data_IF_098930868270
#
_entry.id   IF_098930868270
#
_cell.length_a   1.000
_cell.length_b   1.000
_cell.length_c   1.000
_cell.angle_alpha   90.00
_cell.angle_beta   90.00
_cell.angle_gamma   90.00
#
_symmetry.space_group_name_H-M   'P 1'
#
loop_
_entity.id
_entity.type
_entity.pdbx_description
1 polymer ?
#
# COMPACT_ATOMS: atom_id res chain seq x y z
N UNK A 1 0.17 5.47 23.44
CA UNK A 1 -0.31 4.67 22.44
C UNK A 1 -1.40 5.00 21.71
N UNK A 2 -2.71 5.17 22.55
CA UNK A 2 -4.24 5.01 22.65
C UNK A 2 -4.18 6.86 22.27
N UNK A 3 -3.92 7.47 22.88
CA UNK A 3 -4.25 9.18 22.38
C UNK A 3 -3.24 9.61 20.83
N UNK A 4 -2.27 8.93 20.67
CA UNK A 4 -1.69 8.62 19.50
C UNK A 4 -2.83 8.01 18.02
N UNK A 5 -2.93 6.88 18.78
CA UNK A 5 -4.43 6.42 17.47
C UNK A 5 -5.12 6.95 17.29
N UNK A 6 -5.91 7.70 18.58
CA UNK A 6 -7.54 8.67 18.53
C UNK A 6 -6.92 9.74 17.68
N UNK A 7 -5.89 10.52 17.82
CA UNK A 7 -5.48 11.46 16.79
C UNK A 7 -5.15 11.49 15.51
N UNK A 8 -4.63 10.15 15.14
CA UNK A 8 -4.13 9.59 13.61
C UNK A 8 -6.20 9.23 13.21
N UNK A 9 -6.58 8.82 14.03
CA UNK A 9 -7.81 8.19 13.25
C UNK A 9 -8.75 9.48 12.78
N UNK A 10 -8.87 10.09 13.72
CA UNK A 10 -9.36 11.89 14.05
C UNK A 10 -8.90 12.82 12.57
N UNK A 11 -7.61 12.71 12.51
CA UNK A 11 -7.02 13.18 11.59
C UNK A 11 -7.25 12.64 10.09
N UNK A 12 -7.18 11.56 9.77
CA UNK A 12 -7.41 10.90 8.61
C UNK A 12 -9.01 11.18 8.20
N UNK A 13 -9.87 11.26 9.15
CA UNK A 13 -11.22 11.24 9.05
C UNK A 13 -11.66 12.76 8.63
N UNK A 14 -10.82 13.86 9.50
CA UNK A 14 -11.42 14.79 9.34
C UNK A 14 -10.54 15.49 7.84
N UNK A 15 -9.84 14.71 6.96
CA UNK A 15 -9.19 14.86 5.61
C UNK A 15 -10.26 13.84 4.37
N UNK A 16 -11.23 13.06 5.04
CA UNK A 16 -11.89 12.46 3.99
C UNK A 16 -11.19 11.11 3.27
N UNK A 17 -9.65 10.42 4.35
CA UNK A 17 -8.86 9.57 3.72
C UNK A 17 -9.29 8.46 4.41
N UNK A 18 -8.76 7.41 3.77
CA UNK A 18 -8.88 5.96 4.72
C UNK A 18 -7.21 6.22 5.43
N UNK A 19 -7.43 4.62 6.56
CA UNK A 19 -6.37 4.79 7.33
C UNK A 19 -5.71 3.36 7.25
N UNK A 20 -4.64 3.24 6.91
CA UNK A 20 -4.38 1.64 6.32
C UNK A 20 -2.95 1.06 7.23
N UNK A 21 -2.67 1.68 8.43
CA UNK A 21 -1.88 1.43 9.18
C UNK A 21 -0.22 0.68 8.91
N UNK A 22 0.55 0.81 8.35
CA UNK A 22 2.04 -0.43 8.61
C UNK A 22 2.44 -0.32 9.67
N UNK A 23 1.93 -2.15 9.57
CA UNK A 23 2.41 -3.02 11.25
C UNK A 23 3.42 -3.38 11.18
N UNK A 24 4.46 -3.27 10.48
CA UNK A 24 6.29 -3.47 10.66
C UNK A 24 6.79 -3.08 11.81
N UNK A 25 6.47 -2.22 12.37
CA UNK A 25 7.05 -1.29 14.16
C UNK A 25 6.48 -2.14 15.07
N UNK A 26 4.98 -2.75 14.88
CA UNK A 26 4.06 -2.89 16.02
C UNK A 26 3.83 -4.54 15.92
N UNK A 27 3.90 -5.32 14.79
CA UNK A 27 3.68 -6.92 14.62
C UNK A 27 2.82 -7.69 15.47
N UNK A 28 1.60 -6.71 15.97
CA UNK A 28 0.71 -7.62 17.04
C UNK A 28 -0.16 -7.39 16.72
N UNK A 29 -1.23 -8.33 16.69
CA UNK A 29 -2.48 -8.31 16.07
C UNK A 29 -3.35 -7.60 16.88
N UNK A 30 -3.00 -7.52 17.96
CA UNK A 30 -4.20 -6.84 19.79
C UNK A 30 -4.29 -5.26 19.40
N UNK A 31 -3.03 -5.32 18.71
CA UNK A 31 -2.61 -3.52 18.43
C UNK A 31 -3.21 -3.20 17.30
N UNK A 32 -3.02 -4.27 16.44
CA UNK A 32 -4.09 -4.03 15.09
C UNK A 32 -5.23 -3.84 15.09
N UNK A 33 -5.83 -4.43 16.43
CA UNK A 33 -7.18 -4.73 16.50
C UNK A 33 -7.86 -3.93 17.20
N UNK A 34 -6.84 -2.66 17.48
CA UNK A 34 -7.03 -1.64 18.43
C UNK A 34 -7.43 -0.31 17.92
N UNK A 35 -5.97 -0.46 16.93
CA UNK A 35 -6.57 0.17 15.53
C UNK A 35 -7.40 0.39 14.52
N UNK A 36 -7.95 -0.51 14.22
CA UNK A 36 -8.80 -0.87 13.69
C UNK A 36 -10.38 -0.40 14.08
N UNK A 37 -10.66 -0.91 15.55
CA UNK A 37 -11.71 0.03 16.10
C UNK A 37 -11.94 0.92 16.54
N UNK A 38 -10.28 2.11 16.06
CA UNK A 38 -10.37 3.12 16.23
C UNK A 38 -10.22 3.74 14.63
N UNK A 39 -11.26 3.19 13.87
CA UNK A 39 -11.28 3.68 12.47
C UNK A 39 -10.43 3.54 11.01
N UNK A 40 -9.34 2.38 11.52
CA UNK A 40 -8.62 2.11 10.23
C UNK A 40 -9.13 0.80 9.61
N UNK A 41 -8.91 0.96 7.55
CA UNK A 41 -10.26 -0.15 7.10
C UNK A 41 -9.38 -1.18 7.01
N UNK A 42 -8.27 -1.57 7.68
CA UNK A 42 -6.76 -2.39 7.95
C UNK A 42 -6.13 -2.43 8.58
N UNK A 43 -4.62 -3.19 8.00
CA UNK A 43 -3.77 -2.87 7.94
C UNK A 43 -2.67 -2.81 7.04
N UNK A 44 -1.50 -2.79 6.87
CA UNK A 44 -0.78 -2.82 6.07
C UNK A 44 0.43 -3.46 6.43
N UNK A 45 1.39 -4.52 6.06
CA UNK A 45 2.31 -5.47 6.26
C UNK A 45 3.04 -5.30 5.16
N UNK A 46 4.79 -5.59 5.45
CA UNK A 46 5.55 -5.81 4.57
C UNK A 46 5.78 -7.20 4.37
N UNK A 47 5.54 -8.06 4.75
CA UNK A 47 5.72 -9.65 4.53
C UNK A 47 4.83 -10.63 4.60
N UNK A 48 4.67 -11.24 3.39
CA UNK A 48 3.64 -12.29 3.85
C UNK A 48 3.64 -13.11 4.68
N UNK A 49 4.29 -13.43 5.41
CA UNK A 49 4.52 -13.78 6.76
C UNK A 49 4.19 -13.03 8.14
N UNK A 50 3.96 -11.76 7.98
CA UNK A 50 3.29 -10.61 8.93
C UNK A 50 2.35 -11.19 8.33
N UNK A 51 1.33 -10.80 7.34
CA UNK A 51 -0.03 -10.83 6.91
C UNK A 51 -0.94 -12.27 7.65
N UNK A 52 -0.10 -13.40 7.31
CA UNK A 52 -0.31 -14.57 8.30
C UNK A 52 -0.51 -14.64 9.67
N UNK A 53 0.45 -13.57 10.21
CA UNK A 53 -0.02 -13.96 11.47
C UNK A 53 -0.91 -12.64 12.13
N UNK A 54 -1.32 -11.63 11.28
CA UNK A 54 -2.54 -10.82 11.32
C UNK A 54 -3.79 -11.84 11.14
N UNK A 55 -3.36 -12.31 9.91
CA UNK A 55 -4.77 -13.14 9.85
C UNK A 55 -5.18 -14.32 10.50
N UNK A 56 -4.18 -14.44 11.54
CA UNK A 56 -4.40 -16.13 12.34
C UNK A 56 -4.92 -14.85 13.73
N UNK A 57 -5.00 -13.66 14.02
CA UNK A 57 -5.11 -12.78 15.02
C UNK A 57 -6.43 -12.08 14.35
N UNK A 58 -7.26 -12.36 13.61
CA UNK A 58 -8.49 -12.13 13.30
C UNK A 58 -8.77 -10.49 12.47
N UNK A 59 -7.37 -9.93 11.59
CA UNK A 59 -7.34 -9.05 10.84
C UNK A 59 -7.59 -9.52 9.35
N UNK A 60 -9.02 -9.00 9.30
CA UNK A 60 -9.92 -8.88 8.14
C UNK A 60 -9.45 -8.42 6.74
N UNK A 61 -8.78 -7.43 6.72
CA UNK A 61 -8.18 -6.69 5.15
C UNK A 61 -6.95 -6.63 5.81
N UNK A 62 -6.18 -6.96 4.59
CA UNK A 62 -4.43 -6.65 4.63
C UNK A 62 -3.64 -6.25 3.35
N UNK A 63 -3.16 -4.97 3.06
CA UNK A 63 -2.10 -4.73 1.73
C UNK A 63 -1.22 -5.16 2.38
N UNK A 64 -0.20 -6.16 1.85
CA UNK A 64 1.27 -6.43 1.91
C UNK A 64 1.80 -5.61 0.70
N UNK A 65 2.51 -4.31 1.52
CA UNK A 65 3.20 -3.36 0.93
C UNK A 65 4.83 -3.69 0.17
N UNK A 66 4.68 -5.16 -0.44
CA UNK A 66 5.84 -5.76 -1.42
C UNK A 66 5.09 -6.49 -2.63
N UNK A 67 6.64 -7.27 -3.01
CA UNK A 67 6.15 -7.37 -3.91
C UNK A 67 6.30 -9.24 -3.48
N UNK A 68 5.62 -9.64 -3.86
CA UNK A 68 5.64 -11.67 -3.68
C UNK A 68 5.66 -12.68 -4.73
N UNK A 69 7.40 -13.04 -4.79
CA UNK A 69 7.92 -13.24 -5.90
C UNK A 69 8.23 -14.96 -5.25
N UNK A 70 7.81 -15.81 -6.60
CA UNK A 70 7.98 -17.13 -6.65
C UNK A 70 6.09 -18.02 -6.22
N UNK A 71 7.07 -19.19 -6.88
CA UNK A 71 5.46 -20.08 -6.47
C UNK A 71 4.95 -20.61 -5.15
N UNK A 72 5.89 -21.12 -4.44
CA UNK A 72 5.58 -21.34 -2.95
C UNK A 72 5.04 -20.17 -2.07
N UNK A 73 5.53 -18.76 -2.50
CA UNK A 73 5.03 -17.35 -1.77
C UNK A 73 3.54 -17.23 -2.40
N UNK A 74 3.56 -17.08 -3.49
CA UNK A 74 2.13 -16.81 -4.38
C UNK A 74 0.73 -18.12 -3.97
N UNK A 75 1.36 -19.39 -3.45
CA UNK A 75 0.28 -20.81 -3.42
C UNK A 75 0.23 -20.30 -1.72
N UNK A 76 0.70 -19.89 -0.54
CA UNK A 76 0.59 -19.39 0.44
C UNK A 76 -0.26 -17.83 0.17
N UNK A 77 -0.01 -17.11 -0.55
CA UNK A 77 -0.55 -15.89 -0.57
C UNK A 77 -2.43 -16.33 -1.22
N UNK A 78 -2.21 -17.52 -2.54
CA UNK A 78 -3.58 -17.78 -2.50
C UNK A 78 -4.44 -18.40 -1.22
N UNK A 79 -3.87 -19.16 -0.61
CA UNK A 79 -4.37 -19.21 0.65
C UNK A 79 -4.66 -18.68 1.51
N UNK A 80 -4.15 -17.84 1.92
CA UNK A 80 -4.09 -16.89 2.69
C UNK A 80 -5.79 -15.32 2.70
N UNK A 81 -5.54 -15.52 0.95
CA UNK A 81 -7.01 -14.77 0.64
C UNK A 81 -8.59 -15.35 0.66
N UNK A 82 -8.31 -17.15 1.19
CA UNK A 82 -9.86 -17.62 1.83
C UNK A 82 -9.90 -16.51 3.11
N UNK A 83 -9.31 -16.08 3.88
CA UNK A 83 -9.67 -16.55 5.02
C UNK A 83 -9.84 -14.48 5.33
N UNK A 84 -8.78 -13.94 4.74
CA UNK A 84 -8.98 -12.72 4.71
C UNK A 84 -8.98 -11.36 2.72
N UNK A 85 -9.17 -9.93 3.14
CA UNK A 85 -9.26 -9.52 2.07
C UNK A 85 -8.25 -9.09 2.02
N UNK A 86 -6.65 -10.02 1.17
CA UNK A 86 -5.56 -9.54 0.89
C UNK A 86 -5.09 -8.88 -0.67
N UNK A 87 -4.64 -8.09 -0.66
CA UNK A 87 -4.20 -6.81 -1.38
C UNK A 87 -2.40 -6.96 -1.66
N UNK A 88 -1.64 -7.27 -2.72
CA UNK A 88 -0.31 -7.51 -2.58
C UNK A 88 0.33 -6.11 -3.45
N UNK A 89 1.38 -5.18 -3.54
CA UNK A 89 1.95 -5.18 -4.50
C UNK A 89 2.35 -5.66 -5.78
N UNK A 90 2.34 -5.24 -6.78
CA UNK A 90 3.31 -5.87 -8.37
C UNK A 90 3.68 -5.10 -9.29
N UNK A 91 4.82 -5.35 -9.78
CA UNK A 91 5.73 -4.34 -10.36
C UNK A 91 5.98 -4.88 -11.53
N UNK A 92 5.83 -6.48 -11.78
CA UNK A 92 6.34 -7.43 -12.60
C UNK A 92 5.66 -8.27 -13.57
N UNK A 93 5.61 -8.28 -14.80
CA UNK A 93 4.31 -8.88 -15.46
C UNK A 93 4.96 -10.46 -15.58
N UNK A 94 5.76 -10.70 -15.18
CA UNK A 94 6.07 -12.51 -15.32
C UNK A 94 5.89 -12.59 -13.71
N UNK A 95 5.67 -12.16 -12.90
CA UNK A 95 5.23 -12.10 -11.28
C UNK A 95 3.53 -12.30 -11.62
N UNK A 96 3.05 -11.16 -12.12
CA UNK A 96 1.19 -11.57 -12.18
C UNK A 96 1.33 -12.31 -13.19
N UNK A 97 1.75 -13.00 -14.14
CA UNK A 97 1.39 -14.07 -14.98
C UNK A 97 0.93 -15.29 -14.08
N UNK A 98 1.99 -15.44 -13.27
CA UNK A 98 2.52 -16.66 -12.18
C UNK A 98 1.54 -16.46 -11.55
N UNK A 99 1.40 -15.41 -10.98
CA UNK A 99 0.32 -15.44 -9.73
C UNK A 99 -1.53 -15.59 -10.37
N UNK A 100 -1.30 -15.50 -11.61
CA UNK A 100 -2.65 -15.60 -12.39
C UNK A 100 -2.78 -17.04 -12.82
N UNK A 101 -1.45 -17.97 -12.90
CA UNK A 101 -1.73 -19.33 -13.42
C UNK A 101 -1.89 -20.18 -11.71
N UNK A 102 -1.03 -19.52 -10.78
CA UNK A 102 -1.38 -20.50 -9.83
C UNK A 102 -2.77 -20.09 -9.03
N UNK A 103 -3.26 -18.46 -8.80
CA UNK A 103 -4.48 -18.51 -8.77
C UNK A 103 -5.48 -19.10 -9.18
N UNK A 104 -5.77 -19.48 -10.13
CA UNK A 104 -5.88 -19.99 -11.42
C UNK A 104 -6.37 -21.45 -10.47
N UNK A 105 -4.92 -22.50 -10.25
CA UNK A 105 -5.18 -23.67 -10.38
C UNK A 105 -5.95 -23.50 -8.72
N UNK A 106 -5.63 -22.58 -7.75
CA UNK A 106 -6.39 -22.86 -6.67
C UNK A 106 -7.82 -21.91 -6.53
N UNK A 107 -8.28 -21.70 -7.60
CA UNK A 107 -10.09 -21.26 -7.82
C UNK A 107 -9.68 -20.18 -6.89
N UNK A 108 -8.91 -19.29 -7.02
CA UNK A 108 -9.37 -18.23 -6.30
C UNK A 108 -9.05 -16.64 -6.79
N UNK A 109 -9.38 -15.63 -6.55
CA UNK A 109 -8.07 -14.30 -7.16
C UNK A 109 -7.98 -13.60 -6.52
N UNK A 110 -6.94 -13.03 -6.68
CA UNK A 110 -5.86 -12.14 -5.99
C UNK A 110 -6.08 -10.27 -6.41
N UNK A 111 -5.66 -9.99 -5.26
CA UNK A 111 -6.47 -8.51 -5.41
C UNK A 111 -4.81 -7.60 -5.75
N UNK A 112 -4.65 -6.72 -7.02
CA UNK A 112 -3.13 -6.27 -6.58
C UNK A 112 -3.42 -4.66 -6.77
N UNK A 113 -2.24 -3.91 -6.54
CA UNK A 113 -1.95 -2.60 -6.62
C UNK A 113 -0.94 -2.56 -7.27
N UNK A 114 -0.62 -1.88 -8.28
CA UNK A 114 0.49 -1.67 -8.84
C UNK A 114 1.66 -0.97 -8.45
N UNK A 115 2.76 -0.83 -7.79
CA UNK A 115 3.56 -0.16 -7.27
C UNK A 115 3.97 1.00 -8.63
N UNK A 116 4.78 2.05 -8.15
CA UNK A 116 4.81 3.33 -9.12
C UNK A 116 6.12 3.73 -8.03
N UNK A 117 7.44 3.64 -9.02
CA UNK A 117 8.22 4.04 -8.06
C UNK A 117 8.32 5.73 -8.11
N UNK A 118 7.79 6.12 -7.41
CA UNK A 118 7.85 7.99 -7.43
C UNK A 118 9.00 9.13 -6.35
N UNK A 119 10.03 7.69 -6.53
CA UNK A 119 11.18 8.53 -6.27
C UNK A 119 12.24 8.03 -5.27
N UNK A 120 11.85 7.24 -4.83
CA UNK A 120 12.41 5.93 -3.35
C UNK A 120 13.85 5.26 -4.25
N UNK A 121 13.49 4.83 -5.55
CA UNK A 121 14.31 3.94 -6.53
C UNK A 121 14.32 2.54 -5.67
N UNK A 122 13.69 2.26 -5.28
CA UNK A 122 13.44 0.89 -4.32
C UNK A 122 12.87 -0.52 -5.05
N UNK A 123 11.72 -0.33 -5.13
CA UNK A 123 11.03 -1.19 -6.04
C UNK A 123 9.75 0.04 -7.20
N UNK A 124 8.72 -0.98 -7.98
CA UNK A 124 7.75 -0.08 -8.46
C UNK A 124 8.33 -0.01 -9.74
N UNK A 125 7.57 0.20 -10.71
CA UNK A 125 7.66 0.86 -12.50
C UNK A 125 8.04 2.44 -12.34
N UNK A 126 8.75 2.44 -13.23
CA UNK A 126 9.39 4.05 -13.31
C UNK A 126 8.65 4.39 -15.16
N UNK A 127 8.45 3.79 -15.91
CA UNK A 127 8.29 4.07 -17.32
C UNK A 127 6.83 3.87 -17.04
N UNK A 128 6.13 5.10 -17.61
CA UNK A 128 4.57 5.18 -17.54
C UNK A 128 4.51 3.89 -18.73
N UNK A 129 5.14 3.84 -19.98
CA UNK A 129 4.87 2.83 -20.79
C UNK A 129 4.53 1.55 -20.34
N UNK A 130 5.60 1.06 -19.56
CA UNK A 130 5.36 -0.28 -18.52
C UNK A 130 4.25 -0.25 -17.87
N UNK A 131 4.25 0.97 -17.19
CA UNK A 131 3.01 0.71 -16.03
C UNK A 131 1.77 0.81 -16.78
N UNK A 132 1.48 1.16 -18.11
CA UNK A 132 0.42 0.75 -19.06
C UNK A 132 0.19 -0.63 -19.70
N UNK A 133 1.21 -0.91 -19.75
CA UNK A 133 1.55 -2.65 -20.48
C UNK A 133 1.09 -3.16 -19.24
N UNK A 134 1.67 -3.17 -17.62
CA UNK A 134 1.12 -3.87 -16.87
C UNK A 134 -0.40 -3.87 -16.44
N UNK A 135 -1.08 -2.28 -16.60
CA UNK A 135 -2.51 -2.27 -16.54
C UNK A 135 -3.21 -3.13 -17.43
N UNK A 136 -3.20 -3.52 -18.77
CA UNK A 136 -3.50 -3.77 -19.70
C UNK A 136 -3.08 -5.50 -19.21
N UNK A 137 -2.07 -5.93 -19.47
CA UNK A 137 -1.93 -7.18 -19.13
C UNK A 137 -2.85 -7.93 -17.62
N UNK A 138 -2.63 -7.24 -17.14
CA UNK A 138 -3.82 -7.47 -15.74
C UNK A 138 -5.24 -7.48 -16.27
N UNK A 139 -5.86 -6.35 -17.05
CA UNK A 139 -7.10 -6.53 -17.25
C UNK A 139 -7.71 -7.54 -18.10
N UNK A 140 -6.36 -8.16 -19.06
CA UNK A 140 -6.33 -9.24 -19.56
C UNK A 140 -6.47 -10.82 -19.13
N UNK A 141 -5.84 -10.76 -17.35
CA UNK A 141 -5.72 -11.73 -16.73
C UNK A 141 -7.62 -12.15 -15.49
N UNK A 142 -8.13 -13.45 -16.50
CA UNK A 142 -9.44 -13.87 -15.16
C UNK A 142 -9.20 -13.82 -13.56
N UNK A 143 -7.64 -14.16 -12.82
CA UNK A 143 -7.73 -14.47 -11.57
C UNK A 143 -7.23 -13.44 -10.84
N UNK A 144 -6.71 -12.23 -11.98
CA UNK A 144 -5.98 -11.19 -11.29
C UNK A 144 -7.11 -9.95 -10.92
N UNK A 145 -7.50 -9.13 -10.00
CA UNK A 145 -8.25 -8.09 -9.69
C UNK A 145 -7.34 -6.66 -9.53
N UNK A 146 -7.14 -6.11 -10.43
CA UNK A 146 -6.75 -4.74 -10.27
C UNK A 146 -7.73 -3.77 -9.73
N UNK A 147 -7.23 -3.08 -8.40
CA UNK A 147 -7.71 -2.46 -7.14
C UNK A 147 -7.26 -1.00 -7.29
N UNK A 148 -5.55 -1.16 -7.59
CA UNK A 148 -5.54 0.42 -8.00
C UNK A 148 -3.67 0.61 -8.24
N UNK A 149 -3.15 1.66 -7.58
CA UNK A 149 -1.91 1.75 -7.33
C UNK A 149 -1.55 2.25 -5.88
N UNK A 150 -0.03 2.14 -5.45
CA UNK A 150 0.82 2.27 -4.60
C UNK A 150 2.10 3.28 -4.52
N UNK A 151 2.44 4.37 -4.21
CA UNK A 151 3.10 4.81 -4.48
C UNK A 151 4.07 5.16 -2.81
N UNK A 152 5.36 4.95 -2.31
CA UNK A 152 5.57 5.60 -1.31
C UNK A 152 7.24 6.43 -1.69
N UNK A 153 6.29 7.99 -1.09
CA UNK A 153 8.37 8.95 -0.87
C UNK A 153 8.63 8.58 -0.15
N UNK A 154 9.07 7.39 0.56
CA UNK A 154 10.14 7.10 1.51
C UNK A 154 11.37 7.47 1.51
N UNK A 155 12.12 8.12 0.84
CA UNK A 155 13.44 8.73 0.77
C UNK A 155 13.17 10.31 1.18
N UNK A 156 12.14 10.59 1.53
CA UNK A 156 11.95 11.83 2.03
C UNK A 156 11.26 11.78 3.19
N UNK A 157 11.20 10.31 3.73
CA UNK A 157 10.16 9.78 5.61
C UNK A 157 11.22 10.68 6.08
N UNK A 158 12.58 10.48 6.17
CA UNK A 158 13.32 10.42 7.09
C UNK A 158 14.04 12.09 7.19
N UNK A 159 14.05 12.84 6.62
CA UNK A 159 14.06 13.95 6.41
C UNK A 159 13.01 14.58 7.50
N UNK A 160 14.45 16.11 7.81
CA UNK A 160 13.86 17.20 8.90
C UNK A 160 12.99 18.02 8.41
N UNK A 161 12.01 18.45 9.41
CA UNK A 161 10.54 19.28 8.22
C UNK A 161 11.47 20.51 7.81
N UNK A 162 11.52 20.81 6.92
CA UNK A 162 12.39 21.65 6.11
C UNK A 162 11.49 21.67 4.31
N UNK A 163 12.24 22.88 3.57
CA UNK A 163 11.52 23.28 2.03
C UNK A 163 12.31 22.12 1.60
N UNK A 164 13.50 21.39 1.89
CA UNK A 164 13.85 20.31 0.71
C UNK A 164 13.40 19.23 1.07
N UNK A 165 12.60 18.65 2.05
CA UNK A 165 11.78 17.30 2.69
C UNK A 165 10.42 17.70 1.51
N UNK A 166 9.59 18.85 1.72
CA UNK A 166 8.33 19.58 1.06
C UNK A 166 9.12 19.71 -0.42
N UNK A 167 9.67 19.58 -0.58
CA UNK A 167 9.92 19.81 -2.62
C UNK A 167 10.45 18.11 -3.01
N UNK A 168 10.87 17.28 -2.27
CA UNK A 168 11.28 15.90 -2.24
C UNK A 168 9.85 15.39 -2.56
N UNK A 169 8.94 15.31 -1.27
CA UNK A 169 7.36 15.22 -1.67
C UNK A 169 6.64 15.89 -2.51
N UNK A 170 7.12 17.00 -2.82
CA UNK A 170 6.29 17.51 -3.98
C UNK A 170 6.57 16.67 -5.37
N UNK A 171 7.80 16.10 -5.74
CA UNK A 171 8.40 15.60 -6.80
C UNK A 171 7.95 14.13 -6.96
N UNK A 172 7.86 13.80 -6.18
CA UNK A 172 7.08 12.31 -5.78
C UNK A 172 5.33 12.55 -6.42
N UNK A 173 4.93 13.57 -5.53
CA UNK A 173 3.54 14.20 -5.92
C UNK A 173 2.90 14.23 -7.46
N UNK A 174 3.95 14.93 -8.00
CA UNK A 174 3.85 14.90 -9.27
C UNK A 174 3.72 13.92 -10.15
N UNK A 175 5.00 12.99 -9.78
CA UNK A 175 5.23 11.59 -10.23
C UNK A 175 4.38 11.02 -10.50
N UNK A 176 3.19 10.71 -9.09
CA UNK A 176 2.04 10.06 -9.16
C UNK A 176 1.15 10.70 -9.73
N UNK A 177 1.03 11.86 -9.57
CA UNK A 177 -0.31 12.57 -10.36
C UNK A 177 -0.54 12.54 -12.41
N UNK A 178 1.04 12.35 -12.81
CA UNK A 178 1.41 11.78 -14.23
C UNK A 178 1.15 10.37 -14.51
N UNK A 179 1.16 9.78 -13.57
CA UNK A 179 1.40 7.76 -14.00
C UNK A 179 -0.47 7.78 -14.03
N UNK A 180 -0.86 8.50 -12.83
CA UNK A 180 -2.57 8.22 -12.24
C UNK A 180 -3.28 9.20 -13.73
N UNK A 181 -2.77 10.43 -14.20
CA UNK A 181 -3.29 11.02 -15.13
C UNK A 181 -3.30 10.31 -16.63
N UNK A 182 -2.00 9.11 -16.87
CA UNK A 182 -1.96 8.72 -18.60
C UNK A 182 -3.04 7.42 -18.14
N UNK A 183 -2.74 6.64 -16.80
CA UNK A 183 -3.85 5.46 -16.87
C UNK A 183 -4.99 6.19 -16.60
N UNK A 184 -5.67 6.83 -16.19
CA UNK A 184 -7.07 7.29 -16.72
C UNK A 184 -7.41 7.59 -18.37
N UNK A 185 -6.21 8.07 -18.88
CA UNK A 185 -6.66 8.56 -20.46
C UNK A 185 -7.20 6.99 -21.16
N UNK A 186 -5.98 6.45 -20.86
CA UNK A 186 -6.39 4.80 -20.98
C UNK A 186 -7.62 3.83 -20.48
N UNK A 187 -8.57 4.69 -19.84
CA UNK A 187 -9.53 3.78 -18.54
C UNK A 187 -9.42 3.14 -17.70
N UNK A 188 -8.08 3.43 -17.29
CA UNK A 188 -8.13 2.58 -15.72
C UNK A 188 -8.00 3.29 -14.58
N UNK A 189 -9.15 3.56 -14.28
CA UNK A 189 -9.42 4.06 -12.93
C UNK A 189 -9.62 2.97 -11.76
N UNK A 190 -8.57 3.64 -11.20
CA UNK A 190 -8.12 3.14 -9.85
C UNK A 190 -9.02 3.36 -8.57
N UNK A 191 -9.57 2.00 -7.73
CA UNK A 191 -9.97 2.56 -6.60
C UNK A 191 -9.22 2.98 -5.39
N UNK A 192 -8.07 2.49 -5.22
CA UNK A 192 -7.17 2.77 -4.26
C UNK A 192 -5.66 3.32 -4.43
N UNK A 193 -5.61 4.17 -3.90
CA UNK A 193 -4.60 5.10 -4.63
C UNK A 193 -3.65 4.67 -2.71
N UNK A 194 -2.97 4.01 -2.75
CA UNK A 194 -2.51 3.68 -1.19
C UNK A 194 -0.61 4.35 -1.37
N UNK A 195 -0.57 5.41 -0.14
CA UNK A 195 0.81 5.86 0.10
C UNK A 195 0.83 6.52 1.32
N UNK A 196 1.78 7.15 1.69
CA UNK A 196 2.20 8.22 2.37
C UNK A 196 2.79 7.01 4.03
N UNK A 197 3.59 8.11 4.62
CA UNK A 197 4.07 7.20 5.87
C UNK A 197 4.15 8.20 7.30
N UNK A 198 4.90 7.48 7.99
CA UNK A 198 4.72 8.49 9.38
C UNK A 198 4.96 9.88 9.41
N UNK A 199 6.74 9.96 8.65
CA UNK A 199 7.15 10.90 8.26
C UNK A 199 6.47 11.79 7.11
N UNK A 200 5.24 11.52 6.58
CA UNK A 200 5.47 12.27 5.20
C UNK A 200 3.58 12.48 4.97
N UNK A 201 2.88 11.76 5.69
CA UNK A 201 1.16 11.61 5.63
C UNK A 201 0.68 13.02 6.07
N UNK A 202 1.71 14.11 6.68
CA UNK A 202 0.53 15.35 6.90
C UNK A 202 0.58 15.79 5.48
N UNK A 203 1.59 16.12 4.87
CA UNK A 203 2.07 17.01 3.73
C UNK A 203 1.20 16.10 2.51
N UNK A 204 1.09 15.13 2.45
CA UNK A 204 0.63 13.82 1.25
C UNK A 204 -1.03 14.01 1.65
N UNK A 205 -1.56 14.06 2.31
CA UNK A 205 -2.58 14.23 2.90
C UNK A 205 -3.69 15.49 1.53
N UNK A 206 -2.90 16.58 2.21
CA UNK A 206 -2.85 17.97 1.38
C UNK A 206 -3.28 17.78 -0.16
N UNK A 207 -2.44 17.08 -0.76
CA UNK A 207 -2.43 16.58 -2.17
C UNK A 207 -3.69 15.96 -3.09
N UNK A 208 -4.65 15.61 -2.06
CA UNK A 208 -5.55 14.89 -3.02
C UNK A 208 -5.54 14.11 -3.38
N UNK A 209 -4.59 13.17 -3.52
CA UNK A 209 -4.01 12.20 -4.74
C UNK A 209 -4.48 10.50 -4.25
N UNK A 210 -4.04 10.51 -2.78
CA UNK A 210 -4.58 9.52 -1.91
C UNK A 210 -5.31 8.99 -1.67
N UNK A 211 -6.28 7.86 -1.67
CA UNK A 211 -7.74 7.15 -1.40
C UNK A 211 -7.30 6.36 0.29
N UNK A 212 -5.79 6.26 0.54
CA UNK A 212 -5.50 5.89 1.80
C UNK A 212 -3.83 6.32 2.13
N UNK A 213 -3.87 6.21 3.62
CA UNK A 213 -2.45 5.98 4.01
C UNK A 213 -1.93 4.84 5.00
N UNK A 214 -0.63 4.98 4.54
CA UNK A 214 0.15 3.97 5.72
C UNK A 214 0.11 4.06 6.81
N UNK A 215 0.47 5.34 6.94
CA UNK A 215 1.24 5.87 8.51
C UNK A 215 0.68 5.06 9.27
N UNK A 216 1.95 4.45 9.64
CA UNK A 216 1.83 3.27 10.99
C UNK A 216 2.80 3.80 12.37
N UNK A 217 4.23 3.92 11.88
CA UNK A 217 4.90 4.40 13.00
C UNK A 217 4.54 5.30 14.36
N UNK A 218 3.72 6.57 13.51
CA UNK A 218 3.34 7.32 14.86
C UNK A 218 2.30 7.11 15.81
N UNK A 219 2.12 5.52 15.43
CA UNK A 219 1.19 4.91 16.75
C UNK A 219 2.15 5.21 18.26
N UNK A 220 3.39 4.74 17.97
CA UNK A 220 4.24 5.07 19.22
C UNK A 220 5.12 5.73 18.90
N UNK A 221 5.75 6.65 19.78
CA UNK A 221 6.81 7.85 20.00
C UNK A 221 7.95 6.62 19.69
N UNK A 222 8.79 7.16 18.40
CA UNK A 222 9.91 6.84 18.01
C UNK A 222 11.05 7.58 18.18
N UNK A 223 11.89 7.52 18.51
CA UNK A 223 12.85 8.33 18.56
C UNK A 223 13.39 8.97 17.22
N UNK A 224 13.22 8.15 16.05
CA UNK A 224 13.57 8.94 15.24
C UNK A 224 12.73 10.11 14.14
N UNK A 225 11.37 10.10 14.79
CA UNK A 225 10.95 11.17 14.93
C UNK A 225 10.45 12.20 15.87
N UNK A 226 11.31 12.22 16.86
CA UNK A 226 11.21 13.43 17.92
C UNK A 226 11.39 14.43 17.05
N UNK A 227 12.10 14.51 16.22
CA UNK A 227 12.03 15.80 15.89
C UNK A 227 11.39 17.35 15.49
#
# INVERSE_FOLDING_TARGET
MEDNISSLSSFFKSKNLNWRPHVKGIKTPEIAQKIINSGAIGVTCAKLSEAEVMVAGGVGSILIANQIVGSKKIERLCALSNDAEIITAVDDAGVVQMMNQIAQQKSVNLNVLIEINIGMNRAGITQIKDLLNLCQLIDELDHINFLGFMGWEGHAAGMEDSPYKREAIDASMKLLKVALSECKQKGFHPKIISGGGSGTYLICADYGLHTEIQAGGAVFTDSAYHL
#
